data_IF_892336642155
#
_entry.id   IF_892336642155
#
_cell.length_a   1.000
_cell.length_b   1.000
_cell.length_c   1.000
_cell.angle_alpha   90.00
_cell.angle_beta   90.00
_cell.angle_gamma   90.00
#
_symmetry.space_group_name_H-M   'P 1'
#
loop_
_entity.id
_entity.type
_entity.pdbx_description
1 polymer ?
#
# COMPACT_ATOMS: atom_id res chain seq x y z
N UNK A 1 -23.20 12.88 -6.78
CA UNK A 1 -22.64 14.07 -6.22
C UNK A 1 -21.53 14.16 -5.10
N UNK A 2 -20.12 14.41 -5.75
CA UNK A 2 -18.69 14.20 -4.93
C UNK A 2 -19.16 15.07 -3.82
N UNK A 3 -18.64 14.34 -2.52
CA UNK A 3 -19.00 15.34 -1.28
C UNK A 3 -17.69 16.40 -1.07
N UNK A 4 -17.83 17.18 -1.39
CA UNK A 4 -16.55 18.28 -1.67
C UNK A 4 -16.14 18.68 -0.14
N UNK A 5 -15.90 17.31 0.47
CA UNK A 5 -14.85 17.58 2.05
C UNK A 5 -13.19 18.23 1.58
N UNK A 6 -13.42 19.39 2.34
CA UNK A 6 -11.90 19.68 1.85
C UNK A 6 -10.80 18.73 2.03
N UNK A 7 -9.67 18.68 0.99
CA UNK A 7 -8.39 18.22 0.87
C UNK A 7 -7.54 18.20 2.58
N UNK A 8 -6.83 17.42 2.87
CA UNK A 8 -6.41 17.39 3.97
C UNK A 8 -4.92 18.08 4.11
N UNK A 9 -4.70 18.49 5.16
CA UNK A 9 -3.50 19.87 5.54
C UNK A 9 -2.17 19.76 4.36
N UNK A 10 -1.99 20.57 3.64
CA UNK A 10 -0.65 20.76 2.99
C UNK A 10 -0.87 19.40 1.45
N UNK A 11 -1.83 19.20 1.33
CA UNK A 11 -2.55 18.56 -0.23
C UNK A 11 -2.89 19.19 -0.94
N UNK A 12 -2.71 18.96 -2.33
CA UNK A 12 -3.10 19.40 -3.14
C UNK A 12 -3.58 18.02 -4.41
N UNK A 13 -4.88 18.36 -5.25
CA UNK A 13 -5.38 17.68 -6.22
C UNK A 13 -4.08 17.69 -7.34
N UNK A 14 -4.43 16.36 -7.60
CA UNK A 14 -3.73 16.25 -8.65
C UNK A 14 -4.58 15.36 -9.87
N UNK A 15 -4.72 15.35 -11.31
CA UNK A 15 -5.75 15.19 -12.05
C UNK A 15 -5.71 13.84 -12.66
N UNK A 16 -4.45 13.13 -12.17
CA UNK A 16 -4.02 11.20 -12.49
C UNK A 16 -3.52 10.88 -11.49
N UNK A 17 -3.72 9.49 -11.13
CA UNK A 17 -3.18 8.48 -10.58
C UNK A 17 -2.06 7.60 -10.80
N UNK A 18 -1.14 8.51 -11.58
CA UNK A 18 -0.04 7.54 -12.48
C UNK A 18 0.70 6.91 -11.12
N UNK A 19 1.28 6.04 -11.89
CA UNK A 19 2.71 5.12 -10.92
C UNK A 19 3.34 6.12 -9.80
N UNK A 20 3.62 6.06 -8.52
CA UNK A 20 4.44 6.40 -7.80
C UNK A 20 5.13 5.37 -6.73
N UNK A 21 5.74 5.83 -6.23
CA UNK A 21 6.82 5.50 -4.78
C UNK A 21 7.72 6.07 -4.81
N UNK A 22 8.97 5.28 -3.70
CA UNK A 22 10.21 5.27 -3.72
C UNK A 22 11.13 5.47 -4.98
N UNK A 23 12.09 6.22 -5.06
CA UNK A 23 12.84 6.38 -6.80
C UNK A 23 13.45 4.66 -6.50
N UNK A 24 13.81 4.17 -5.94
CA UNK A 24 14.75 3.09 -5.88
C UNK A 24 14.26 2.14 -6.52
N UNK A 25 12.74 2.11 -6.10
CA UNK A 25 11.19 0.78 -6.52
C UNK A 25 11.00 1.44 -8.14
N UNK A 26 11.33 2.61 -8.70
CA UNK A 26 11.55 2.80 -9.61
C UNK A 26 10.97 1.55 -10.99
N UNK A 27 12.30 0.96 -11.00
CA UNK A 27 12.68 0.21 -11.97
C UNK A 27 12.46 -1.57 -11.21
N UNK A 28 11.31 -1.44 -10.44
CA UNK A 28 11.36 -2.44 -9.87
C UNK A 28 9.76 -3.45 -10.28
N UNK A 29 9.15 -4.81 -10.58
CA UNK A 29 7.98 -4.51 -11.34
C UNK A 29 7.93 -6.10 -10.83
N UNK A 30 6.14 -6.18 -10.87
CA UNK A 30 6.13 -7.79 -10.53
C UNK A 30 6.08 -8.73 -11.32
N UNK A 31 6.31 -9.96 -11.15
CA UNK A 31 6.91 -11.24 -12.07
C UNK A 31 5.52 -11.77 -12.67
N UNK A 32 4.70 -11.43 -11.91
CA UNK A 32 2.97 -11.95 -12.17
C UNK A 32 1.83 -11.13 -11.79
N UNK A 33 1.11 -10.69 -12.98
CA UNK A 33 0.25 -9.62 -12.93
C UNK A 33 -1.04 -10.45 -12.39
N UNK A 34 -1.29 -11.92 -12.72
CA UNK A 34 -2.79 -12.13 -12.49
C UNK A 34 -2.89 -13.34 -11.41
N UNK A 35 -2.02 -13.80 -10.85
CA UNK A 35 -1.64 -15.25 -9.77
C UNK A 35 -1.85 -13.90 -8.77
N UNK A 36 -3.22 -14.30 -7.61
CA UNK A 36 -3.47 -14.57 -6.25
C UNK A 36 -2.48 -15.11 -5.55
N UNK A 37 -0.97 -15.11 -5.13
CA UNK A 37 -0.61 -15.93 -3.68
C UNK A 37 -0.57 -14.53 -2.67
N UNK A 38 -0.66 -15.04 -1.46
CA UNK A 38 -0.04 -14.32 -0.15
C UNK A 38 0.86 -15.51 0.69
N UNK A 39 2.12 -15.30 1.04
CA UNK A 39 2.48 -15.95 1.96
C UNK A 39 1.85 -15.36 3.26
N UNK A 40 1.23 -16.17 4.34
CA UNK A 40 1.70 -16.06 5.58
C UNK A 40 2.52 -16.08 6.46
N UNK A 41 3.27 -15.23 7.09
CA UNK A 41 4.39 -15.89 8.11
C UNK A 41 4.72 -14.74 9.00
N UNK A 42 5.79 -15.11 9.86
CA UNK A 42 6.12 -14.34 10.90
C UNK A 42 5.86 -15.19 12.44
N UNK A 43 5.20 -14.49 13.33
CA UNK A 43 4.59 -15.22 14.69
C UNK A 43 3.62 -15.62 14.64
N UNK A 44 3.80 -16.82 13.50
CA UNK A 44 1.93 -17.85 13.76
C UNK A 44 2.50 -19.19 13.52
N UNK A 45 1.28 -19.86 14.39
CA UNK A 45 1.79 -21.25 14.41
C UNK A 45 1.87 -22.31 13.09
N UNK A 46 0.96 -21.73 12.09
CA UNK A 46 1.02 -22.69 10.81
C UNK A 46 1.44 -21.48 9.52
N UNK A 47 2.56 -20.95 9.08
CA UNK A 47 3.07 -20.56 7.97
C UNK A 47 2.33 -21.20 6.66
N UNK A 48 1.51 -20.33 5.97
CA UNK A 48 0.69 -21.08 5.37
C UNK A 48 0.82 -20.15 3.18
N UNK A 49 0.12 -20.34 2.84
CA UNK A 49 0.06 -19.93 1.40
C UNK A 49 -1.84 -19.97 1.34
N UNK A 50 -2.23 -18.55 0.98
CA UNK A 50 -3.53 -17.95 0.36
C UNK A 50 -3.66 -17.96 -1.12
N UNK A 51 -4.23 -18.36 -1.66
CA UNK A 51 -4.59 -18.20 -3.15
C UNK A 51 -6.20 -17.90 -3.32
N UNK A 52 -6.63 -19.33 -3.51
CA UNK A 52 -8.20 -19.74 -3.69
C UNK A 52 -9.30 -19.67 -2.76
N UNK A 53 -8.92 -19.06 -1.59
CA UNK A 53 -9.69 -18.97 -0.63
C UNK A 53 -10.04 -17.89 -0.66
N UNK A 54 -9.05 -16.58 -0.95
CA UNK A 54 -9.63 -15.31 -1.07
C UNK A 54 -11.12 -14.80 -1.85
N UNK A 55 -11.69 -15.54 -2.70
CA UNK A 55 -12.55 -15.54 -3.56
C UNK A 55 -13.70 -15.54 -2.67
N UNK A 56 -13.42 -16.72 -1.94
CA UNK A 56 -14.86 -17.10 -1.12
C UNK A 56 -15.12 -15.59 -0.17
N UNK A 57 -14.20 -14.41 0.20
CA UNK A 57 -14.53 -13.30 0.88
C UNK A 57 -15.59 -12.61 0.28
N UNK A 58 -16.27 -12.25 1.13
CA UNK A 58 -17.64 -11.10 0.57
C UNK A 58 -16.49 -10.05 -0.34
N UNK A 59 -16.86 -9.57 -1.43
CA UNK A 59 -16.88 -8.49 -2.26
C UNK A 59 -17.05 -7.46 -1.82
N UNK A 60 -16.27 -6.47 -1.51
CA UNK A 60 -16.85 -4.59 -1.45
C UNK A 60 -16.23 -4.32 -2.40
N UNK A 61 -17.61 -2.94 -2.41
CA UNK A 61 -16.95 -1.93 -3.36
C UNK A 61 -17.08 -0.53 -2.40
N UNK A 62 -15.76 0.64 -2.50
CA UNK A 62 -15.66 1.54 -2.03
C UNK A 62 -15.42 2.63 -3.06
N UNK A 63 -15.66 3.87 -2.52
CA UNK A 63 -14.92 5.13 -3.34
C UNK A 63 -14.51 5.98 -2.10
N UNK A 64 -12.73 6.39 -2.29
CA UNK A 64 -12.01 6.33 -1.18
C UNK A 64 -10.86 7.61 -2.42
N UNK A 65 -10.54 8.66 -1.25
CA UNK A 65 -9.39 9.36 -1.60
C UNK A 65 -8.13 8.74 -1.52
N UNK A 66 -6.79 9.01 -1.90
CA UNK A 66 -5.75 8.90 -2.43
C UNK A 66 -5.01 10.01 -1.84
N UNK A 67 -4.15 10.20 -0.77
CA UNK A 67 -3.28 10.99 -0.20
C UNK A 67 -1.99 10.73 0.21
N UNK A 68 -1.02 11.30 -0.93
CA UNK A 68 0.75 10.59 -0.98
C UNK A 68 0.89 11.97 -0.03
N UNK A 69 2.23 11.39 0.65
CA UNK A 69 2.99 11.60 1.61
C UNK A 69 3.92 12.94 1.21
N UNK A 70 3.93 13.11 -0.16
CA UNK A 70 4.36 14.35 -0.96
C UNK A 70 3.86 15.36 -1.65
N UNK A 71 2.32 15.22 -0.60
CA UNK A 71 1.53 16.87 -0.82
C UNK A 71 0.57 17.12 -2.05
N UNK A 72 0.52 15.77 -2.37
CA UNK A 72 -0.67 15.55 -3.25
C UNK A 72 -1.73 14.57 -2.81
N UNK A 73 -2.92 14.76 -3.83
CA UNK A 73 -4.11 13.53 -3.35
C UNK A 73 -4.81 13.54 -5.03
N UNK A 74 -5.80 12.19 -5.41
CA UNK A 74 -5.85 12.26 -5.54
C UNK A 74 -7.81 11.51 -5.22
N UNK A 75 -8.80 12.41 -5.92
CA UNK A 75 -10.00 11.69 -5.49
C UNK A 75 -10.56 10.98 -6.09
N UNK A 76 -11.99 10.33 -5.15
CA UNK A 76 -13.20 9.21 -6.19
C UNK A 76 -12.88 8.45 -6.32
N UNK A 77 -11.64 7.57 -6.38
CA UNK A 77 -11.07 6.55 -6.59
C UNK A 77 -11.85 4.96 -6.34
N UNK A 78 -12.63 4.33 -7.50
CA UNK A 78 -13.45 3.37 -6.94
C UNK A 78 -12.61 2.10 -6.87
N UNK A 79 -12.59 1.52 -5.12
CA UNK A 79 -12.00 0.11 -5.17
C UNK A 79 -13.16 -0.73 -4.96
N UNK A 80 -12.56 -2.04 -5.45
CA UNK A 80 -13.18 -3.42 -5.33
C UNK A 80 -11.99 -4.70 -4.76
N UNK A 81 -12.62 -5.20 -4.04
CA UNK A 81 -11.93 -6.13 -3.31
C UNK A 81 -12.33 -6.77 -2.41
N UNK A 82 -11.85 -7.39 -1.22
CA UNK A 82 -12.12 -7.97 0.06
C UNK A 82 -11.68 -7.05 1.25
N UNK A 83 -12.87 -6.72 2.16
CA UNK A 83 -12.07 -6.14 3.69
C UNK A 83 -10.69 -6.98 4.45
N UNK A 84 -9.89 -6.13 5.02
CA UNK A 84 -8.77 -6.85 5.44
C UNK A 84 -9.03 -7.60 6.57
N UNK A 85 -9.95 -6.73 7.75
CA UNK A 85 -10.92 -7.56 8.69
C UNK A 85 -11.33 -9.24 8.48
N UNK A 86 -12.19 -9.31 7.65
CA UNK A 86 -12.71 -10.30 6.85
C UNK A 86 -11.77 -11.35 6.38
N UNK A 87 -11.02 -11.11 5.61
CA UNK A 87 -9.28 -11.43 5.25
C UNK A 87 -8.47 -12.26 6.13
N UNK A 88 -8.69 -11.02 7.80
CA UNK A 88 -7.80 -11.67 8.90
C UNK A 88 -8.67 -12.35 9.49
N UNK A 89 -10.36 -12.31 9.80
CA UNK A 89 -10.48 -13.50 10.56
C UNK A 89 -11.15 -14.74 9.85
N UNK A 90 -11.41 -14.45 8.68
CA UNK A 90 -12.02 -15.85 8.01
C UNK A 90 -10.61 -16.64 7.44
N UNK A 91 -9.49 -15.84 6.83
CA UNK A 91 -8.47 -16.87 6.25
C UNK A 91 -7.41 -16.87 7.66
N UNK A 92 -7.02 -15.92 8.17
CA UNK A 92 -5.64 -15.78 8.27
C UNK A 92 -5.48 -16.49 9.84
N UNK A 93 -6.42 -15.71 10.76
CA UNK A 93 -7.03 -16.60 11.87
C UNK A 93 -7.18 -17.92 12.04
N UNK A 94 -8.14 -18.86 10.97
CA UNK A 94 -8.01 -19.97 11.27
C UNK A 94 -7.36 -21.14 10.25
N UNK A 95 -5.98 -20.28 9.29
CA UNK A 95 -5.59 -21.45 8.68
C UNK A 95 -4.21 -21.04 8.93
N UNK A 96 -3.63 -19.69 9.50
CA UNK A 96 -2.38 -19.67 10.03
C UNK A 96 -2.15 -19.40 11.66
N UNK A 97 -3.05 -19.05 12.06
CA UNK A 97 -2.85 -19.04 13.60
C UNK A 97 -2.42 -18.33 14.50
N UNK A 98 -2.33 -17.22 13.99
CA UNK A 98 -1.83 -15.80 14.84
C UNK A 98 -1.26 -16.53 15.96
N UNK A 99 -0.52 -16.03 16.72
CA UNK A 99 -0.04 -16.17 17.89
C UNK A 99 -0.34 -14.67 18.67
N UNK A 100 -0.86 -14.78 20.39
CA UNK A 100 -1.01 -13.17 20.72
C UNK A 100 0.14 -12.06 20.48
N UNK A 101 -0.36 -11.29 20.77
CA UNK A 101 0.41 -9.86 20.63
C UNK A 101 1.38 -10.08 19.59
N UNK A 102 0.29 -10.24 18.28
CA UNK A 102 0.40 -9.46 16.86
C UNK A 102 0.25 -8.29 16.54
N UNK A 103 0.42 -7.39 17.25
CA UNK A 103 0.20 -5.77 16.69
C UNK A 103 0.85 -5.07 15.75
N UNK A 104 1.82 -6.33 15.33
CA UNK A 104 2.59 -5.56 13.93
C UNK A 104 2.45 -6.35 12.70
N UNK A 105 2.03 -5.77 11.41
CA UNK A 105 1.73 -6.36 10.39
C UNK A 105 3.23 -5.44 8.73
N UNK A 106 3.71 -6.73 8.52
CA UNK A 106 4.88 -6.23 7.27
C UNK A 106 4.16 -7.23 6.17
N UNK A 107 3.52 -5.54 5.38
CA UNK A 107 3.27 -6.43 4.12
C UNK A 107 4.34 -6.18 2.78
N UNK A 108 5.02 -7.09 2.38
CA UNK A 108 5.61 -7.20 1.03
C UNK A 108 5.45 -7.76 -0.27
N UNK A 109 5.56 -6.55 -1.04
CA UNK A 109 5.20 -6.66 -2.70
C UNK A 109 6.41 -7.29 -3.15
N UNK A 110 5.89 -8.09 -4.68
CA UNK A 110 6.68 -8.50 -5.55
C UNK A 110 8.10 -7.95 -5.82
N UNK A 111 7.56 -6.66 -6.02
CA UNK A 111 8.87 -5.45 -6.53
C UNK A 111 9.67 -5.57 -5.29
N UNK A 112 9.71 -6.31 -4.33
CA UNK A 112 10.49 -6.15 -2.66
C UNK A 112 10.50 -5.10 -2.11
N UNK A 113 9.19 -4.16 -2.37
CA UNK A 113 9.07 -3.20 -0.89
C UNK A 113 8.01 -3.78 -0.03
N UNK A 114 8.45 -3.22 0.95
CA UNK A 114 8.00 -3.67 2.14
C UNK A 114 7.53 -2.41 2.88
N UNK A 115 6.30 -2.50 4.00
CA UNK A 115 5.80 -1.47 4.75
C UNK A 115 5.44 -2.25 5.79
N UNK A 116 5.79 -1.49 6.77
CA UNK A 116 4.69 -1.75 8.28
C UNK A 116 3.44 -1.26 8.47
N UNK A 117 2.69 -1.49 9.13
CA UNK A 117 1.37 -1.19 10.18
C UNK A 117 0.88 -1.98 11.25
N UNK A 118 0.36 -0.88 12.23
CA UNK A 118 0.01 -1.72 13.52
C UNK A 118 -1.39 -2.46 12.72
N UNK A 119 -1.67 -3.86 13.35
CA UNK A 119 -2.91 -4.64 12.63
C UNK A 119 -4.49 -3.56 13.36
N UNK A 120 -4.44 -2.97 14.13
CA UNK A 120 -5.28 -1.89 14.80
C UNK A 120 -5.56 -1.15 13.42
N UNK A 121 -5.01 -0.64 12.58
CA UNK A 121 -5.41 0.40 11.67
C UNK A 121 -5.20 -0.59 10.34
N UNK A 122 -4.87 -1.57 10.26
CA UNK A 122 -5.45 -2.80 8.97
C UNK A 122 -6.74 -3.35 9.72
N UNK A 123 -7.46 -3.38 10.31
CA UNK A 123 -8.87 -3.58 10.99
C UNK A 123 -9.78 -2.57 11.00
N UNK A 124 -9.48 -1.77 10.28
CA UNK A 124 -10.33 -0.49 10.08
C UNK A 124 -11.12 -0.97 9.02
N UNK A 125 -12.58 -0.36 9.08
CA UNK A 125 -13.97 -1.00 7.97
C UNK A 125 -13.37 -0.38 6.76
N UNK A 126 -12.77 0.55 6.20
CA UNK A 126 -12.29 0.82 5.42
C UNK A 126 -11.11 0.29 4.47
N UNK A 127 -10.33 -0.17 5.33
CA UNK A 127 -9.11 -1.01 5.09
C UNK A 127 -9.46 -2.50 3.74
N UNK A 128 -9.42 -2.47 2.91
CA UNK A 128 -8.77 -3.58 1.98
C UNK A 128 -8.02 -4.30 1.21
N UNK A 129 -7.93 -5.03 0.65
CA UNK A 129 -7.30 -5.87 -0.62
C UNK A 129 -7.87 -5.64 -1.56
N UNK A 130 -7.20 -4.41 -2.75
CA UNK A 130 -7.94 -4.58 -3.68
C UNK A 130 -7.15 -5.05 -4.78
N UNK A 131 -8.07 -5.90 -5.98
CA UNK A 131 -7.74 -6.41 -7.19
C UNK A 131 -8.20 -5.10 -8.27
N UNK A 132 -9.20 -4.36 -8.06
CA UNK A 132 -10.02 -3.39 -9.18
C UNK A 132 -9.41 -2.24 -8.72
N UNK A 133 -9.90 -1.16 -9.92
CA UNK A 133 -9.94 -0.15 -9.86
C UNK A 133 -10.89 0.76 -10.76
N UNK A 134 -11.42 1.84 -10.63
CA UNK A 134 -12.75 2.22 -11.35
C UNK A 134 -13.24 0.78 -12.56
N UNK A 135 -13.57 0.04 -11.98
CA UNK A 135 -13.86 -1.08 -12.88
C UNK A 135 -12.99 -1.85 -13.67
N UNK A 136 -11.84 -1.42 -13.91
CA UNK A 136 -10.87 -2.14 -13.96
C UNK A 136 -9.75 -3.44 -13.24
N UNK A 137 -9.62 -4.20 -13.57
CA UNK A 137 -8.54 -4.91 -13.06
C UNK A 137 -7.39 -4.08 -13.19
N UNK A 138 -6.46 -3.97 -11.86
CA UNK A 138 -5.12 -3.21 -11.58
C UNK A 138 -4.47 -3.76 -12.42
N UNK A 139 -3.90 -2.39 -12.87
CA UNK A 139 -2.72 -2.56 -14.13
C UNK A 139 -1.57 -3.05 -13.27
N UNK A 140 -0.04 -3.38 -13.68
CA UNK A 140 1.51 -2.64 -12.82
C UNK A 140 1.34 -1.60 -12.40
N UNK A 141 1.23 -0.62 -12.61
CA UNK A 141 1.18 0.65 -12.18
C UNK A 141 0.26 0.59 -11.10
N UNK A 142 -0.54 0.20 -10.60
CA UNK A 142 -1.59 0.44 -9.66
C UNK A 142 -1.30 -0.62 -8.30
N UNK A 143 -0.70 -1.77 -8.86
CA UNK A 143 -0.40 -2.98 -7.91
C UNK A 143 -0.96 -4.22 -8.14
N UNK A 144 -1.25 -4.37 -9.39
CA UNK A 144 -1.68 -6.32 -9.64
C UNK A 144 -0.79 -7.20 -9.01
N UNK A 145 -0.95 -8.22 -8.35
CA UNK A 145 -2.86 -8.35 -8.58
C UNK A 145 -3.79 -7.98 -7.61
N UNK A 146 -2.35 -7.79 -6.37
CA UNK A 146 -3.50 -7.32 -5.64
C UNK A 146 -2.56 -6.25 -4.70
N UNK A 147 -3.60 -5.22 -4.00
CA UNK A 147 -2.69 -3.95 -3.20
C UNK A 147 -3.33 -4.12 -2.05
N UNK A 148 -2.92 -3.03 -1.09
CA UNK A 148 -3.54 -2.68 -0.02
C UNK A 148 -4.05 -0.91 -0.49
N UNK A 149 -5.52 -0.96 0.19
CA UNK A 149 -6.39 0.60 0.37
C UNK A 149 -6.70 0.60 1.55
N UNK A 150 -6.11 1.74 1.95
CA UNK A 150 -6.08 2.15 3.59
C UNK A 150 -6.06 4.06 3.49
N UNK A 151 -7.38 4.11 3.44
CA UNK A 151 -7.21 6.02 3.21
C UNK A 151 -7.33 6.55 4.17
N UNK A 152 -7.42 6.10 5.50
CA UNK A 152 -6.84 6.79 6.92
C UNK A 152 -5.02 7.01 6.32
N UNK A 153 -4.22 6.44 5.74
CA UNK A 153 -3.04 6.34 5.63
C UNK A 153 -2.35 6.75 4.58
N UNK A 154 -1.16 7.79 4.12
CA UNK A 154 -0.29 8.13 3.29
C UNK A 154 0.01 7.11 2.36
N UNK A 155 0.26 7.41 0.89
CA UNK A 155 0.08 6.20 -0.14
C UNK A 155 1.43 5.27 0.17
N UNK A 156 2.51 5.59 0.66
CA UNK A 156 3.58 4.59 0.67
C UNK A 156 3.24 3.43 1.70
N UNK A 157 2.32 3.59 2.84
CA UNK A 157 1.46 2.50 3.77
C UNK A 157 0.82 1.45 2.68
N UNK A 158 0.39 2.18 1.34
CA UNK A 158 -0.50 1.28 1.36
C UNK A 158 0.47 0.45 -0.28
N UNK A 159 0.47 -0.68 0.33
CA UNK A 159 2.02 -1.71 -0.52
C UNK A 159 1.06 -1.95 -1.83
N UNK A 160 1.97 -2.37 -2.78
CA UNK A 160 1.24 -2.93 -4.05
C UNK A 160 2.24 -4.32 -4.63
N UNK A 161 1.55 -4.97 -5.59
CA UNK A 161 1.74 -6.25 -5.79
C UNK A 161 1.92 -7.30 -4.77
N UNK A 162 0.98 -7.66 -3.34
CA UNK A 162 0.93 -7.96 -2.66
C UNK A 162 1.53 -9.41 -2.80
N UNK A 163 2.21 -10.06 -2.11
CA UNK A 163 2.91 -11.63 -2.09
C UNK A 163 3.00 -12.07 -0.48
N UNK A 164 3.78 -10.89 0.31
CA UNK A 164 3.62 -11.48 1.96
C UNK A 164 3.12 -10.47 2.54
N UNK A 165 2.22 -11.25 3.75
CA UNK A 165 1.68 -10.53 4.83
C UNK A 165 2.24 -11.32 6.14
N UNK A 166 3.49 -10.47 6.52
CA UNK A 166 3.71 -10.93 8.14
C UNK A 166 3.61 -10.61 9.23
N UNK A 167 3.22 -11.37 10.20
CA UNK A 167 2.57 -10.80 11.71
C UNK A 167 3.79 -11.24 12.96
N UNK A 168 3.58 -10.10 13.33
CA UNK A 168 5.04 -9.58 14.09
C UNK A 168 4.44 -8.97 15.58
N UNK A 169 5.25 -9.57 16.82
CA UNK A 169 5.00 -9.15 17.96
C UNK A 169 5.80 -7.40 18.05
N UNK A 170 6.42 -7.13 17.82
CA UNK A 170 6.44 -5.54 17.40
C UNK A 170 7.92 -5.26 16.57
N UNK A 171 8.23 -4.48 15.67
CA UNK A 171 8.49 -3.73 14.79
C UNK A 171 10.11 -3.70 14.80
N UNK A 172 11.01 -3.91 16.41
CA UNK A 172 11.94 -3.92 16.50
C UNK A 172 13.11 -4.49 15.23
N UNK A 173 12.83 -5.79 14.34
CA UNK A 173 13.41 -6.01 13.15
C UNK A 173 12.96 -5.57 11.75
N UNK A 174 12.18 -4.31 11.80
CA UNK A 174 12.04 -4.11 10.96
C UNK A 174 12.86 -3.01 10.22
N UNK A 175 13.12 -2.59 9.01
CA UNK A 175 14.08 -1.99 8.58
C UNK A 175 13.31 -0.83 7.53
N UNK A 176 13.64 0.26 7.39
CA UNK A 176 13.05 0.91 5.89
C UNK A 176 13.68 0.55 5.01
N UNK A 177 13.63 0.77 3.80
CA UNK A 177 14.52 -0.01 2.72
C UNK A 177 15.54 1.65 2.76
N UNK A 178 16.95 0.98 3.13
CA UNK A 178 18.29 1.83 2.16
C UNK A 178 18.11 2.37 1.04
N UNK A 179 18.33 3.95 0.85
CA UNK A 179 19.28 4.45 1.62
C UNK A 179 18.53 5.05 2.17
N UNK A 180 17.19 5.40 2.21
CA UNK A 180 16.17 5.86 2.88
C UNK A 180 16.39 6.13 4.85
N UNK A 181 16.47 7.18 5.12
CA UNK A 181 16.73 7.32 7.00
C UNK A 181 14.85 6.69 7.34
N UNK A 182 15.44 6.09 8.27
CA UNK A 182 14.22 5.39 9.12
C UNK A 182 13.12 6.38 10.06
N UNK A 183 13.28 7.81 9.79
CA UNK A 183 13.11 8.66 9.90
C UNK A 183 11.81 9.19 9.31
N UNK A 184 11.95 8.81 7.63
CA UNK A 184 10.94 8.78 6.48
C UNK A 184 9.80 8.13 7.02
N UNK A 185 9.95 6.98 7.69
CA UNK A 185 8.86 5.89 7.87
C UNK A 185 8.76 6.62 9.19
N UNK A 186 7.28 6.76 9.09
CA UNK A 186 6.25 6.57 10.35
C UNK A 186 5.68 5.35 10.70
N UNK A 187 5.34 5.24 11.97
CA UNK A 187 4.60 4.30 12.53
C UNK A 187 3.61 3.77 12.24
N UNK A 188 2.75 4.93 12.06
CA UNK A 188 1.51 4.53 11.58
C UNK A 188 0.89 5.25 10.03
N UNK A 189 1.42 6.97 10.19
CA UNK A 189 1.35 7.39 8.33
C UNK A 189 0.23 8.14 8.34
N UNK A 190 -0.69 8.46 9.12
CA UNK A 190 -2.44 8.62 9.16
C UNK A 190 -2.68 10.25 8.93
N UNK A 191 -2.76 10.20 7.47
CA UNK A 191 -3.31 11.53 6.76
C UNK A 191 -3.77 12.51 7.67
N UNK A 192 -4.68 11.80 9.52
CA UNK A 192 -5.29 13.32 9.55
C UNK A 192 -4.51 13.51 10.81
N UNK A 193 -3.40 13.53 11.07
CA UNK A 193 -2.72 13.39 11.95
C UNK A 193 -1.03 14.35 11.08
N UNK A 194 -1.64 14.78 9.98
CA UNK A 194 -0.16 15.18 9.27
C UNK A 194 1.21 13.95 9.87
N UNK A 195 1.07 12.67 9.58
CA UNK A 195 2.37 11.78 10.16
C UNK A 195 3.09 11.59 8.94
N UNK A 196 3.63 12.22 8.42
CA UNK A 196 4.40 12.34 7.16
C UNK A 196 5.95 11.75 7.35
N UNK A 197 6.88 11.84 8.90
CA UNK A 197 7.68 11.45 9.10
C UNK A 197 7.28 10.80 11.03
N UNK A 198 8.98 10.62 11.35
CA UNK A 198 8.59 10.25 12.49
C UNK A 198 9.22 11.11 13.35
N UNK A 199 10.24 12.31 13.40
CA UNK A 199 10.56 13.21 13.90
C UNK A 199 10.74 14.31 13.67
N UNK A 200 10.50 14.53 12.20
CA UNK A 200 11.08 15.80 11.60
C UNK A 200 9.37 17.10 11.77
N UNK A 201 9.81 18.10 11.71
CA UNK A 201 8.42 19.21 11.64
C UNK A 201 8.11 18.82 10.36
N UNK A 202 6.47 19.18 10.19
CA UNK A 202 6.09 19.16 8.61
C UNK A 202 6.56 20.46 7.72
N UNK A 203 6.46 21.35 9.00
CA UNK A 203 6.84 22.61 7.91
C UNK A 203 8.14 22.34 7.17
N UNK A 204 9.31 21.84 7.83
CA UNK A 204 10.32 21.35 6.97
C UNK A 204 9.98 20.26 6.02
N UNK A 205 9.56 19.35 6.08
CA UNK A 205 9.20 18.23 5.13
C UNK A 205 8.50 18.76 4.41
N UNK A 206 7.38 18.79 4.23
CA UNK A 206 6.17 19.09 3.03
C UNK A 206 6.89 20.08 1.48
N UNK A 207 7.79 21.60 2.50
CA UNK A 207 8.35 22.09 0.85
C UNK A 207 9.73 21.35 0.62
N UNK A 208 10.15 20.41 1.00
CA UNK A 208 11.00 18.98 1.15
C UNK A 208 10.64 18.16 -0.13
N UNK A 209 9.58 17.20 -0.11
CA UNK A 209 8.85 16.40 -0.29
C UNK A 209 8.07 17.38 -1.74
N UNK A 210 7.66 18.10 -2.03
CA UNK A 210 7.11 19.13 -2.96
C UNK A 210 8.00 19.48 -3.57
N UNK A 211 9.45 19.72 -3.36
CA UNK A 211 10.73 19.80 -4.54
C UNK A 211 10.80 18.50 -5.15
N UNK A 212 11.36 17.22 -4.27
CA UNK A 212 11.45 16.09 -5.01
C UNK A 212 10.30 15.07 -5.68
N UNK A 213 9.02 15.62 -5.41
CA UNK A 213 7.69 14.98 -5.94
C UNK A 213 7.83 15.19 -7.83
N UNK A 214 8.31 16.07 -8.50
CA UNK A 214 8.14 15.42 -10.06
C UNK A 214 9.32 14.98 -10.38
N UNK A 215 10.35 15.13 -9.97
CA UNK A 215 11.79 14.16 -10.07
C UNK A 215 11.02 12.63 -10.04
N UNK A 216 10.66 12.22 -8.85
CA UNK A 216 10.08 10.85 -8.11
C UNK A 216 9.36 10.28 -9.56
N UNK A 217 7.92 11.33 -9.84
CA UNK A 217 6.90 10.80 -10.94
C UNK A 217 7.22 10.61 -12.37
N UNK A 218 8.67 11.32 -12.21
CA UNK A 218 9.02 11.23 -13.64
C UNK A 218 10.12 10.23 -13.98
N UNK A 219 10.87 9.79 -13.29
CA UNK A 219 11.69 8.61 -12.75
C UNK A 219 10.25 7.37 -13.11
N UNK A 220 9.73 7.18 -12.29
CA UNK A 220 8.72 5.84 -11.99
C UNK A 220 7.87 6.27 -13.23
N UNK A 221 7.27 6.75 -14.18
CA UNK A 221 6.69 7.53 -15.56
C UNK A 221 7.46 6.86 -16.77
N UNK A 222 9.17 6.94 -16.51
CA UNK A 222 9.69 6.46 -17.24
C UNK A 222 10.22 5.29 -17.44
N UNK A 223 10.38 4.73 -16.24
CA UNK A 223 10.56 3.31 -16.25
C UNK A 223 9.21 2.49 -16.59
N UNK A 224 8.27 2.90 -15.78
CA UNK A 224 6.77 1.97 -16.78
C UNK A 224 7.17 2.15 -18.08
N UNK A 225 7.25 2.79 -18.79
CA UNK A 225 6.88 3.09 -20.27
C UNK A 225 8.25 2.22 -21.11
N UNK A 226 9.48 2.04 -20.38
CA UNK A 226 10.61 1.57 -20.74
C UNK A 226 10.68 0.04 -20.81
N UNK A 227 9.60 -0.02 -19.48
CA UNK A 227 9.23 -1.93 -18.97
C UNK A 227 7.66 -2.32 -19.75
N UNK A 228 6.79 -1.40 -20.42
CA UNK A 228 5.57 -2.42 -21.12
C UNK A 228 6.30 -2.09 -22.45
N UNK A 229 7.77 -1.05 -23.09
CA UNK A 229 8.02 -1.38 -24.09
C UNK A 229 8.93 -2.60 -24.49
N UNK A 230 9.22 -3.28 -23.79
CA UNK A 230 10.05 -4.32 -23.85
C UNK A 230 9.00 -5.58 -24.08
N UNK A 231 8.45 -5.38 -22.74
CA UNK A 231 6.83 -6.45 -22.70
C UNK A 231 6.11 -6.64 -24.02
N UNK A 232 5.75 -6.13 -24.97
CA UNK A 232 5.32 -5.83 -25.89
C UNK A 232 6.22 -6.44 -27.36
N UNK A 233 7.75 -6.01 -27.22
CA UNK A 233 8.42 -6.93 -28.04
C UNK A 233 9.10 -8.23 -27.80
N UNK A 234 8.62 -8.82 -26.89
CA UNK A 234 8.76 -9.99 -26.55
C UNK A 234 7.36 -11.18 -26.71
#
# INVERSE_FOLDING_TARGET
MSSQHPLPPGQKEHPSYDRFGLGLFANRFPSELDKVEIAIAGNVEQPTTVSESLSALPRIEQTSDFHCVTTWSVRNLNWSGFRFSDFYHQIVVPQAKPLPNNDFVVLRGQDSYAVSMQLEDLMADDVMLADTLNGEKLGIDHGAPLRLVAPAHYGYKNAKHISQIEFWADNSNYRFPMPYPNLMDHPRGRVAYEERANYLPNWIIRPLYKLLQPMARKKHGKMLKAHLAKSSNN
#
